data_IF_489910511754
#
_entry.id   IF_489910511754
#
_cell.length_a   1.000
_cell.length_b   1.000
_cell.length_c   1.000
_cell.angle_alpha   90.00
_cell.angle_beta   90.00
_cell.angle_gamma   90.00
#
_symmetry.space_group_name_H-M   'P 1'
#
loop_
_entity.id
_entity.type
_entity.pdbx_description
1 polymer ?
#
# COMPACT_ATOMS: atom_id res chain seq x y z
N UNK A 1 40.96 -7.73 -9.96
CA UNK A 1 39.90 -7.52 -10.04
C UNK A 1 38.30 -7.99 -9.30
N UNK A 2 39.30 -9.46 -8.70
CA UNK A 2 38.29 -10.34 -8.12
C UNK A 2 37.57 -9.40 -6.58
N UNK A 3 38.32 -8.65 -6.32
CA UNK A 3 37.42 -7.87 -5.07
C UNK A 3 36.03 -7.19 -5.36
N UNK A 4 36.08 -6.78 -6.70
CA UNK A 4 34.61 -5.53 -7.35
C UNK A 4 33.39 -6.92 -7.45
N UNK A 5 33.77 -8.00 -7.46
CA UNK A 5 32.76 -9.20 -7.97
C UNK A 5 32.31 -9.28 -6.71
N UNK A 6 32.52 -9.89 -5.54
CA UNK A 6 31.73 -10.09 -4.51
C UNK A 6 31.37 -8.89 -4.02
N UNK A 7 31.68 -7.68 -3.90
CA UNK A 7 31.14 -6.36 -3.21
C UNK A 7 29.70 -6.57 -4.15
N UNK A 8 29.30 -6.86 -5.65
CA UNK A 8 28.18 -6.56 -6.33
C UNK A 8 26.97 -7.63 -6.10
N UNK A 9 27.69 -8.89 -5.58
CA UNK A 9 26.90 -10.12 -5.30
C UNK A 9 26.29 -9.51 -3.81
N UNK A 10 27.45 -9.23 -2.67
CA UNK A 10 26.64 -8.86 -1.19
C UNK A 10 25.55 -7.73 -1.35
N UNK A 11 25.39 -6.99 -2.48
CA UNK A 11 24.65 -5.45 -2.32
C UNK A 11 23.29 -6.37 -3.09
N UNK A 12 23.53 -6.96 -4.34
CA UNK A 12 22.50 -7.88 -4.89
C UNK A 12 21.49 -8.52 -4.05
N UNK A 13 22.14 -9.27 -3.40
CA UNK A 13 21.21 -9.79 -2.35
C UNK A 13 20.61 -9.47 -1.00
N UNK A 14 21.02 -8.09 -0.93
CA UNK A 14 20.72 -7.27 0.23
C UNK A 14 19.03 -6.55 -0.14
N UNK A 15 19.46 -6.29 -1.27
CA UNK A 15 17.98 -5.71 -2.22
C UNK A 15 17.46 -6.43 -2.25
N UNK A 16 17.55 -7.67 -2.82
CA UNK A 16 16.31 -9.01 -3.07
C UNK A 16 15.75 -9.00 -1.44
N UNK A 17 16.57 -9.60 -0.44
CA UNK A 17 15.84 -9.85 0.86
C UNK A 17 15.33 -8.51 1.80
N UNK A 18 15.63 -7.43 1.23
CA UNK A 18 14.49 -6.40 0.90
C UNK A 18 13.10 -5.94 0.60
N UNK A 19 13.40 -6.30 -0.67
CA UNK A 19 12.24 -6.71 -1.66
C UNK A 19 11.30 -7.69 -1.39
N UNK A 20 11.95 -8.83 -0.90
CA UNK A 20 11.11 -10.10 -0.07
C UNK A 20 10.70 -9.73 1.15
N UNK A 21 11.37 -8.99 1.93
CA UNK A 21 11.08 -8.95 3.07
C UNK A 21 10.11 -7.81 3.21
N UNK A 22 9.57 -6.73 2.07
CA UNK A 22 8.56 -5.91 1.37
C UNK A 22 7.40 -6.54 1.09
N UNK A 23 7.61 -7.28 0.06
CA UNK A 23 6.64 -8.25 -0.58
C UNK A 23 5.69 -8.77 0.36
N UNK A 24 6.44 -9.78 1.26
CA UNK A 24 5.99 -10.53 2.21
C UNK A 24 5.10 -9.08 3.23
N UNK A 25 5.58 -7.88 3.63
CA UNK A 25 4.41 -7.28 3.85
C UNK A 25 3.26 -6.31 3.26
N UNK A 26 3.40 -6.29 2.49
CA UNK A 26 2.27 -6.37 1.68
C UNK A 26 1.02 -6.99 1.45
N UNK A 27 1.71 -8.46 0.59
CA UNK A 27 0.80 -9.56 0.85
C UNK A 27 -0.46 -9.88 1.93
N UNK A 28 0.44 -9.91 3.39
CA UNK A 28 -0.09 -9.82 5.42
C UNK A 28 -0.95 -8.23 4.98
N UNK A 29 -0.71 -7.46 4.37
CA UNK A 29 -1.78 -5.89 4.29
C UNK A 29 -2.78 -6.48 3.73
N UNK A 30 -2.65 -7.09 2.26
CA UNK A 30 -3.60 -7.15 1.21
C UNK A 30 -4.81 -8.48 1.69
N UNK A 31 -4.14 -9.24 2.30
CA UNK A 31 -4.63 -10.52 2.47
C UNK A 31 -5.81 -10.23 3.81
N UNK A 32 -5.22 -9.88 5.21
CA UNK A 32 -5.63 -9.46 5.80
C UNK A 32 -7.06 -8.45 5.63
N UNK A 33 -6.91 -7.41 4.84
CA UNK A 33 -8.06 -6.69 4.66
C UNK A 33 -9.19 -7.21 3.60
N UNK A 34 -8.77 -7.76 2.40
CA UNK A 34 -9.92 -8.96 1.68
C UNK A 34 -10.09 -9.90 3.09
N UNK A 35 -9.75 -10.66 4.05
CA UNK A 35 -9.92 -11.91 4.85
C UNK A 35 -11.39 -11.14 5.89
N UNK A 36 -10.96 -10.23 6.44
CA UNK A 36 -12.21 -9.37 6.85
C UNK A 36 -12.97 -8.71 6.28
N UNK A 37 -12.90 -8.09 4.97
CA UNK A 37 -13.81 -7.65 4.14
C UNK A 37 -14.75 -8.80 3.39
N UNK A 38 -14.26 -9.68 3.37
CA UNK A 38 -15.14 -11.05 2.49
C UNK A 38 -15.70 -11.81 4.00
N UNK A 39 -15.43 -11.94 4.96
CA UNK A 39 -15.87 -12.84 6.04
C UNK A 39 -16.93 -11.31 6.60
N UNK A 40 -17.07 -10.45 6.76
CA UNK A 40 -17.95 -9.62 6.81
C UNK A 40 -19.25 -9.21 5.61
N UNK A 41 -19.02 -10.03 4.35
CA UNK A 41 -19.35 -9.72 3.02
C UNK A 41 -20.34 -11.32 3.45
N UNK A 42 -19.74 -12.51 4.07
CA UNK A 42 -20.27 -13.21 3.66
C UNK A 42 -21.47 -13.34 4.96
N UNK A 43 -21.12 -12.88 6.05
CA UNK A 43 -22.32 -12.81 6.81
C UNK A 43 -22.98 -11.97 6.47
N UNK A 44 -23.17 -11.14 5.83
CA UNK A 44 -24.07 -10.53 5.10
C UNK A 44 -25.22 -11.26 4.14
N UNK A 45 -24.65 -11.83 3.36
CA UNK A 45 -25.03 -13.04 2.29
C UNK A 45 -25.79 -13.89 2.97
N UNK A 46 -25.93 -14.14 4.40
CA UNK A 46 -26.86 -14.93 5.42
C UNK A 46 -28.32 -14.21 5.35
N UNK A 47 -28.45 -13.00 5.16
CA UNK A 47 -29.72 -12.35 5.31
C UNK A 47 -30.59 -11.84 4.43
N UNK A 48 -31.41 -11.39 4.38
CA UNK A 48 -32.40 -11.35 3.13
C UNK A 48 -31.85 -10.03 2.40
N UNK A 49 -31.72 -10.19 0.96
CA UNK A 49 -31.58 -8.72 0.51
C UNK A 49 -31.84 -7.18 0.63
N UNK A 50 -33.25 -7.78 0.99
CA UNK A 50 -34.35 -6.60 1.38
C UNK A 50 -34.17 -5.91 2.65
N UNK A 51 -33.36 -6.49 3.49
CA UNK A 51 -33.02 -6.07 4.87
C UNK A 51 -32.07 -5.23 5.01
N UNK A 52 -32.38 -4.27 6.21
CA UNK A 52 -31.54 -2.92 6.13
C UNK A 52 -29.80 -3.65 6.55
N UNK A 53 -30.16 -4.62 7.59
CA UNK A 53 -28.90 -5.38 7.95
C UNK A 53 -27.83 -5.45 7.03
N UNK A 54 -28.26 -6.71 5.81
CA UNK A 54 -27.37 -6.95 4.45
C UNK A 54 -27.20 -5.84 3.74
N UNK A 55 -28.04 -4.59 3.60
CA UNK A 55 -27.21 -3.13 2.73
C UNK A 55 -25.88 -2.68 4.02
N UNK A 56 -26.03 -2.48 4.99
CA UNK A 56 -25.00 -1.81 5.98
C UNK A 56 -23.72 -2.97 5.91
N UNK A 57 -24.15 -4.49 6.25
CA UNK A 57 -22.88 -5.11 6.18
C UNK A 57 -22.27 -5.30 4.67
N UNK A 58 -23.11 -5.25 3.60
CA UNK A 58 -22.44 -5.40 1.99
C UNK A 58 -21.44 -3.92 2.34
N UNK A 59 -22.24 -2.86 2.24
CA UNK A 59 -21.64 -1.34 2.35
C UNK A 59 -19.94 -1.62 3.06
N UNK A 60 -20.39 -1.91 4.21
CA UNK A 60 -18.90 -2.50 5.36
C UNK A 60 -18.15 -3.09 4.70
N UNK A 61 -18.37 -4.17 4.24
CA UNK A 61 -17.33 -4.83 3.61
C UNK A 61 -17.32 -4.50 2.46
N UNK A 62 -18.19 -3.70 1.69
CA UNK A 62 -17.02 -3.12 0.70
C UNK A 62 -15.89 -2.08 1.19
N UNK A 63 -16.43 -1.06 2.16
CA UNK A 63 -15.51 0.02 2.43
C UNK A 63 -14.09 -0.66 3.37
N UNK A 64 -14.20 -2.04 3.69
CA UNK A 64 -12.77 -2.73 4.25
C UNK A 64 -12.18 -3.43 3.49
N UNK A 65 -12.88 -3.67 1.88
CA UNK A 65 -11.94 -3.88 0.51
C UNK A 65 -11.65 -2.73 0.24
N UNK A 66 -12.30 -1.68 -0.28
CA UNK A 66 -11.24 -0.46 -0.36
C UNK A 66 -9.91 -0.02 0.53
N UNK A 67 -10.16 -0.52 1.75
CA UNK A 67 -8.98 0.15 2.79
C UNK A 67 -7.93 -0.55 2.75
N UNK A 68 -7.93 -1.83 1.39
CA UNK A 68 -6.98 -2.55 1.21
C UNK A 68 -5.67 -1.51 0.89
N UNK A 69 -5.38 -0.43 0.45
CA UNK A 69 -4.41 0.58 -0.15
C UNK A 69 -4.18 0.97 1.05
N UNK A 70 -4.41 0.68 2.53
CA UNK A 70 -4.08 1.04 3.27
C UNK A 70 -3.04 0.06 4.59
N UNK A 71 -3.97 -0.91 3.95
CA UNK A 71 -3.21 -2.27 4.80
C UNK A 71 -1.97 -2.54 4.35
N UNK A 72 -1.60 -2.18 2.80
CA UNK A 72 -0.91 -2.12 2.21
C UNK A 72 0.49 -1.69 2.51
N UNK A 73 0.21 -0.22 2.60
CA UNK A 73 0.76 0.35 3.00
C UNK A 73 1.25 0.01 4.77
N UNK A 74 0.54 0.15 5.60
CA UNK A 74 0.75 -0.57 6.83
C UNK A 74 1.50 -1.63 6.99
N UNK A 75 1.17 -2.85 6.03
CA UNK A 75 2.13 -3.95 6.43
C UNK A 75 3.55 -3.94 5.38
N UNK A 76 3.85 -3.36 4.58
CA UNK A 76 4.87 -2.89 4.32
C UNK A 76 5.82 -2.32 5.08
N UNK A 77 5.23 -0.70 5.55
CA UNK A 77 5.43 0.17 6.96
C UNK A 77 6.09 -1.04 8.32
N UNK A 78 5.29 -1.58 8.63
CA UNK A 78 5.50 -2.56 9.50
C UNK A 78 6.72 -3.66 9.52
N UNK A 79 6.96 -4.43 7.97
CA UNK A 79 7.97 -5.33 7.72
C UNK A 79 9.03 -4.28 7.53
N UNK A 80 9.41 -2.72 7.79
CA UNK A 80 10.24 -2.05 7.70
C UNK A 80 11.07 -1.53 9.04
N UNK A 81 10.01 -2.33 10.14
CA UNK A 81 9.76 -1.96 11.40
C UNK A 81 9.88 -0.49 11.62
N UNK A 82 8.99 0.33 10.76
CA UNK A 82 8.60 1.66 10.95
C UNK A 82 7.78 2.54 12.15
N UNK A 83 7.67 2.96 13.61
CA UNK A 83 6.99 3.18 14.43
C UNK A 83 6.76 4.18 14.32
N UNK A 84 5.33 4.63 14.78
CA UNK A 84 4.58 6.30 15.39
C UNK A 84 4.19 6.75 14.52
N UNK A 85 4.42 7.79 13.91
CA UNK A 85 4.31 8.81 12.76
C UNK A 85 4.53 8.81 11.58
N UNK A 86 5.81 7.69 11.10
CA UNK A 86 6.44 7.23 10.31
C UNK A 86 5.61 5.79 9.33
N UNK A 87 4.65 5.39 10.11
CA UNK A 87 3.57 3.93 10.13
C UNK A 87 2.69 4.80 9.58
N UNK A 88 1.67 5.72 10.20
CA UNK A 88 0.59 6.79 9.75
C UNK A 88 0.67 7.27 8.38
N UNK A 89 1.85 7.53 8.42
CA UNK A 89 1.73 8.59 6.91
C UNK A 89 1.92 7.42 5.62
N UNK A 90 2.94 6.40 5.94
CA UNK A 90 3.08 5.00 5.12
C UNK A 90 1.58 4.74 4.61
N UNK A 91 0.61 4.72 5.97
CA UNK A 91 -0.37 3.95 5.59
C UNK A 91 -1.54 5.47 4.71
N UNK A 92 -1.55 6.32 4.92
CA UNK A 92 -2.04 7.38 4.56
C UNK A 92 -1.81 7.74 3.12
N UNK A 93 0.07 7.25 2.95
CA UNK A 93 0.30 6.91 1.27
C UNK A 93 -0.40 5.82 0.21
N UNK A 94 -0.67 5.14 1.72
CA UNK A 94 -1.00 3.81 0.82
C UNK A 94 -2.63 4.12 0.35
N UNK A 95 -3.28 4.61 1.10
CA UNK A 95 -4.68 5.31 1.02
C UNK A 95 -5.13 6.31 -0.37
N UNK A 96 -3.55 7.26 -0.41
CA UNK A 96 -3.80 8.20 -1.51
C UNK A 96 -3.33 7.84 -3.16
N UNK A 97 -2.53 6.62 -2.75
CA UNK A 97 -1.85 5.50 -4.28
C UNK A 97 -2.93 4.63 -4.42
N UNK A 98 -3.97 4.27 -3.79
CA UNK A 98 -4.85 3.64 -4.46
C UNK A 98 -5.70 4.45 -5.37
N UNK A 99 -5.99 5.87 -5.44
CA UNK A 99 -6.67 6.40 -6.32
C UNK A 99 -5.77 6.94 -7.56
N UNK A 100 -4.50 6.60 -7.56
CA UNK A 100 -3.42 6.49 -8.35
C UNK A 100 -3.34 5.70 -9.76
N UNK A 101 -4.63 4.76 -9.58
CA UNK A 101 -4.29 3.17 -10.43
C UNK A 101 -4.78 3.58 -11.45
N UNK A 102 -3.43 3.90 -12.37
CA UNK A 102 -3.58 4.10 -13.90
C UNK A 102 -3.21 2.63 -14.54
N UNK A 103 -4.22 2.30 -15.12
CA UNK A 103 -4.06 1.01 -15.99
C UNK A 103 -3.15 1.27 -17.17
N UNK A 104 -2.44 0.91 -17.62
CA UNK A 104 -1.84 0.65 -19.39
C UNK A 104 -2.96 0.07 -19.92
N UNK A 105 -3.81 0.51 -21.23
CA UNK A 105 -4.39 -0.06 -21.45
C UNK A 105 -3.35 -0.58 -22.94
N UNK A 106 -3.75 -1.53 -23.54
CA UNK A 106 -2.65 -2.37 -24.32
C UNK A 106 -3.55 -2.60 -25.17
N UNK A 107 -3.85 -2.21 -26.50
CA UNK A 107 -4.61 -2.54 -27.64
C UNK A 107 -3.62 -3.27 -28.50
N UNK A 108 -3.91 -4.05 -29.12
CA UNK A 108 -2.94 -4.86 -30.18
C UNK A 108 -1.59 -4.68 -29.76
N UNK A 109 -0.79 -5.18 -28.61
CA UNK A 109 0.56 -4.50 -28.26
C UNK A 109 0.96 -3.79 -28.57
N UNK A 110 0.42 -2.65 -28.72
CA UNK A 110 0.69 -1.13 -28.18
C UNK A 110 1.07 -0.82 -27.49
N UNK A 111 1.37 0.23 -26.77
CA UNK A 111 1.02 0.81 -25.54
C UNK A 111 1.13 2.72 -25.69
N UNK A 112 -0.60 2.22 -25.85
CA UNK A 112 -1.51 3.52 -26.93
C UNK A 112 -1.08 5.20 -25.82
N UNK A 113 -2.01 4.83 -24.78
CA UNK A 113 -1.93 5.95 -24.01
C UNK A 113 -2.16 5.62 -22.55
N UNK A 114 -1.53 6.50 -21.31
CA UNK A 114 -1.67 6.61 -20.05
C UNK A 114 -3.25 7.04 -19.61
N UNK A 115 -4.05 5.79 -19.35
CA UNK A 115 -5.22 6.18 -18.89
C UNK A 115 -5.40 5.79 -17.68
N UNK A 116 -5.62 7.53 -16.76
CA UNK A 116 -6.26 7.32 -15.33
C UNK A 116 -7.55 6.90 -15.60
N UNK A 117 -8.32 5.79 -16.02
CA UNK A 117 -9.39 5.12 -16.34
C UNK A 117 -10.94 5.49 -15.31
N UNK A 118 -10.58 5.64 -14.13
CA UNK A 118 -11.17 6.49 -13.08
C UNK A 118 -10.75 7.16 -11.72
N UNK A 119 -10.85 7.77 -11.15
CA UNK A 119 -10.31 8.73 -9.96
C UNK A 119 -12.10 8.11 -9.15
N UNK A 120 -11.64 6.92 -8.77
CA UNK A 120 -12.51 5.87 -7.81
C UNK A 120 -11.99 4.97 -6.99
N UNK A 121 -12.80 5.20 -5.40
CA UNK A 121 -11.74 4.13 -4.59
C UNK A 121 -12.12 2.52 -5.49
N UNK A 122 -11.58 2.41 -6.36
CA UNK A 122 -11.45 0.46 -6.56
C UNK A 122 -10.72 -0.18 -5.86
N UNK A 123 -10.54 -1.41 -5.90
CA UNK A 123 -9.70 -2.17 -5.39
C UNK A 123 -8.20 -1.88 -5.85
N UNK A 124 -7.64 -1.11 -4.85
CA UNK A 124 -6.29 -0.67 -5.15
C UNK A 124 -5.22 -1.69 -6.05
N UNK A 125 -4.65 -1.27 -7.09
CA UNK A 125 -3.96 -1.86 -8.13
C UNK A 125 -2.53 -2.30 -6.74
N UNK A 126 -2.63 -3.51 -6.37
CA UNK A 126 -1.65 -3.75 -5.47
C UNK A 126 0.02 -3.27 -5.84
N UNK A 127 0.11 -3.52 -7.10
CA UNK A 127 1.23 -2.79 -8.01
C UNK A 127 1.88 -1.19 -8.03
N UNK A 128 0.87 -0.88 -7.77
CA UNK A 128 0.81 1.04 -8.16
C UNK A 128 0.79 1.07 -6.47
N UNK A 129 0.31 0.62 -5.61
CA UNK A 129 0.07 1.07 -3.78
C UNK A 129 1.90 0.59 -3.96
N UNK A 130 2.37 -0.79 -4.02
CA UNK A 130 3.41 -1.36 -3.65
C UNK A 130 4.55 0.04 -4.35
N UNK A 131 4.74 0.45 -5.32
CA UNK A 131 5.53 1.34 -5.70
C UNK A 131 5.64 2.82 -5.23
N UNK A 132 4.54 3.15 -5.06
CA UNK A 132 4.49 4.51 -4.06
C UNK A 132 4.81 4.44 -3.22
N UNK A 133 4.31 4.00 -2.30
CA UNK A 133 4.58 3.17 -0.87
C UNK A 133 6.18 2.92 -0.47
N UNK A 134 7.09 2.12 -1.61
CA UNK A 134 8.40 1.96 -1.40
C UNK A 134 9.35 3.69 -2.11
N UNK A 135 8.90 3.95 -2.60
CA UNK A 135 9.50 5.51 -2.62
C UNK A 135 8.99 6.38 -1.77
N UNK A 136 8.30 6.16 -1.12
CA UNK A 136 7.81 7.19 -0.05
C UNK A 136 8.60 6.51 1.37
N UNK A 137 9.13 5.41 1.22
CA UNK A 137 9.66 4.26 2.65
C UNK A 137 11.38 4.77 2.02
N UNK A 138 11.68 4.93 1.04
CA UNK A 138 12.81 5.54 0.59
C UNK A 138 13.44 6.68 0.72
N UNK A 139 11.96 7.63 0.88
CA UNK A 139 11.91 9.05 0.64
C UNK A 139 12.31 9.85 2.44
N UNK A 140 11.39 8.58 3.05
CA UNK A 140 11.18 9.37 4.54
C UNK A 140 12.46 8.91 5.11
N UNK A 141 13.32 8.61 5.21
CA UNK A 141 14.46 8.50 5.88
C UNK A 141 15.46 9.32 5.16
N UNK A 142 15.57 9.79 3.85
CA UNK A 142 16.25 10.87 3.20
C UNK A 142 15.77 12.25 3.60
N UNK A 143 14.61 12.36 3.75
CA UNK A 143 13.89 13.69 3.98
C UNK A 143 13.99 13.76 5.62
N UNK A 144 13.45 13.07 6.83
CA UNK A 144 13.30 13.34 8.07
C UNK A 144 14.46 12.25 8.48
N UNK A 145 16.06 12.78 8.37
CA UNK A 145 16.95 12.50 8.56
C UNK A 145 16.96 13.26 10.29
N UNK A 146 15.89 13.81 10.94
CA UNK A 146 16.02 13.92 12.66
C UNK A 146 14.64 13.60 13.26
N UNK A 147 14.92 13.50 14.80
CA UNK A 147 13.82 13.29 15.29
C UNK A 147 12.46 13.74 14.77
N UNK A 148 11.37 12.88 14.93
CA UNK A 148 9.92 13.30 13.97
C UNK A 148 9.66 14.00 15.41
N UNK A 149 9.81 14.35 16.49
CA UNK A 149 9.24 15.27 17.13
C UNK A 149 9.60 16.39 17.08
N UNK A 150 10.64 16.91 16.31
CA UNK A 150 11.39 18.32 16.22
C UNK A 150 10.78 18.62 15.02
N UNK A 151 10.53 18.44 14.06
CA UNK A 151 10.51 18.59 12.49
C UNK A 151 8.87 18.87 12.59
N UNK A 152 8.32 18.41 13.23
CA UNK A 152 6.60 19.10 13.35
C UNK A 152 6.65 20.40 14.23
N UNK A 153 7.65 20.38 15.16
CA UNK A 153 7.66 22.08 15.94
C UNK A 153 7.82 23.20 14.72
N UNK A 154 9.05 22.39 13.95
CA UNK A 154 9.77 23.47 13.41
C UNK A 154 8.83 24.16 11.93
N UNK A 155 7.97 23.09 11.78
CA UNK A 155 6.89 23.37 10.65
C UNK A 155 5.41 24.41 10.93
N UNK A 156 5.35 24.25 12.39
CA UNK A 156 4.51 25.41 12.99
C UNK A 156 5.11 26.88 13.91
N UNK A 157 6.56 26.70 13.56
CA UNK A 157 7.00 28.09 13.64
C UNK A 157 7.56 29.15 12.55
N UNK A 158 6.93 28.62 11.37
CA UNK A 158 6.86 29.63 9.82
C UNK A 158 5.51 29.65 9.68
#
# INVERSE_FOLDING_TARGET
MENTEEKKESKGKKVLDYIIKTMNGMAYGLFSTLIIGTIIGTIGGFFNPDSYVYQVLTSVASLLKNLTGIGIGLGIGLSLKFDGLKLISIGAAGAISTFMSGTWSVVDGVIDHFNYTNFGFKIGDPLTVYVVVIAICLLIPLVLRKKTPVDIIIVRLF
#
